data_IF_605714141450
#
_entry.id   IF_605714141450
#
_cell.length_a   1.000
_cell.length_b   1.000
_cell.length_c   1.000
_cell.angle_alpha   90.00
_cell.angle_beta   90.00
_cell.angle_gamma   90.00
#
_symmetry.space_group_name_H-M   'P 1'
#
loop_
_entity.id
_entity.type
_entity.pdbx_description
1 polymer ?
#
# COMPACT_ATOMS: atom_id res chain seq x y z
N UNK A 1 8.31 14.53 -21.61
CA UNK A 1 7.96 14.41 -19.83
C UNK A 1 7.29 15.90 -19.57
N UNK A 2 5.72 16.01 -19.37
CA UNK A 2 5.31 16.33 -18.44
C UNK A 2 5.82 16.94 -17.04
N UNK A 3 6.12 17.93 -16.46
CA UNK A 3 6.67 18.29 -15.29
C UNK A 3 6.04 17.08 -14.26
N UNK A 4 3.88 17.04 -14.10
CA UNK A 4 3.48 16.26 -13.90
C UNK A 4 3.67 14.82 -13.91
N UNK A 5 3.75 14.19 -15.29
CA UNK A 5 3.98 13.17 -15.07
C UNK A 5 5.64 12.40 -14.68
N UNK A 6 6.19 13.66 -14.82
CA UNK A 6 7.96 13.11 -13.89
C UNK A 6 7.88 12.87 -12.41
N UNK A 7 7.14 13.63 -11.91
CA UNK A 7 6.77 13.59 -10.46
C UNK A 7 5.75 12.45 -9.92
N UNK A 8 4.99 12.52 -10.56
CA UNK A 8 4.02 11.39 -10.35
C UNK A 8 5.17 9.83 -10.24
N UNK A 9 5.57 9.38 -11.68
CA UNK A 9 6.65 8.86 -11.54
C UNK A 9 7.80 8.35 -10.32
N UNK A 10 8.02 9.13 -9.79
CA UNK A 10 8.97 9.73 -9.23
C UNK A 10 8.33 9.46 -7.48
N UNK A 11 7.44 9.54 -7.30
CA UNK A 11 6.09 9.86 -5.93
C UNK A 11 6.50 7.94 -6.07
N UNK A 12 5.79 7.52 -7.19
CA UNK A 12 5.66 6.08 -7.31
C UNK A 12 6.60 5.50 -7.09
N UNK A 13 7.89 5.52 -7.12
CA UNK A 13 9.34 4.62 -7.08
C UNK A 13 9.50 5.02 -5.55
N UNK A 14 9.30 6.67 -4.81
CA UNK A 14 9.42 6.73 -3.81
C UNK A 14 9.14 5.71 -3.29
N UNK A 15 7.49 5.49 -3.25
CA UNK A 15 6.94 5.13 -2.21
C UNK A 15 7.05 3.47 -2.34
N UNK A 16 6.85 2.98 -3.62
CA UNK A 16 7.94 1.37 -3.73
C UNK A 16 9.07 1.17 -2.95
N UNK A 17 10.33 2.20 -2.97
CA UNK A 17 11.73 2.19 -2.25
C UNK A 17 11.23 2.08 -1.05
N UNK A 18 10.30 3.38 -0.22
CA UNK A 18 10.01 2.75 1.13
C UNK A 18 9.31 1.91 1.61
N UNK A 19 8.05 1.36 0.76
CA UNK A 19 7.69 0.50 1.18
C UNK A 19 8.18 -1.31 1.11
N UNK A 20 8.93 -1.07 0.68
CA UNK A 20 10.30 -2.51 0.60
C UNK A 20 11.57 -2.08 2.13
N UNK A 21 11.94 -1.05 1.92
CA UNK A 21 12.31 -0.47 3.58
C UNK A 21 12.03 -1.22 4.40
N UNK A 22 10.63 -0.64 4.31
CA UNK A 22 10.20 -0.63 5.87
C UNK A 22 9.27 -2.33 6.24
N UNK A 23 8.91 -2.90 4.87
CA UNK A 23 8.75 -4.14 4.65
C UNK A 23 9.97 -5.39 5.18
N UNK A 24 10.90 -4.66 5.10
CA UNK A 24 12.37 -5.41 5.53
C UNK A 24 12.28 -5.55 6.74
N UNK A 25 12.60 -4.13 7.18
CA UNK A 25 13.34 -3.39 8.93
C UNK A 25 12.14 -4.07 9.85
N UNK A 26 10.70 -3.97 9.41
CA UNK A 26 9.48 -4.11 10.33
C UNK A 26 9.76 -5.45 10.11
N UNK A 27 9.88 -6.72 9.23
CA UNK A 27 9.63 -7.82 9.22
C UNK A 27 10.38 -8.71 10.20
N UNK A 28 11.71 -8.27 10.32
CA UNK A 28 12.80 -8.67 11.22
C UNK A 28 12.56 -9.05 12.77
N UNK A 29 12.85 -10.69 12.50
CA UNK A 29 12.82 -11.32 14.01
C UNK A 29 10.93 -11.67 14.02
N UNK A 30 10.13 -11.55 13.03
CA UNK A 30 8.48 -11.43 12.74
C UNK A 30 8.11 -12.93 12.60
N UNK A 31 6.81 -13.43 12.77
CA UNK A 31 6.01 -14.66 12.42
C UNK A 31 6.25 -14.87 11.02
N UNK A 32 6.79 -16.01 10.68
CA UNK A 32 6.44 -15.91 8.67
C UNK A 32 4.97 -16.60 8.18
N UNK A 33 4.40 -15.95 7.32
CA UNK A 33 3.54 -16.38 7.34
C UNK A 33 3.76 -17.12 5.49
N UNK A 34 3.80 -18.16 5.35
CA UNK A 34 4.38 -18.80 3.94
C UNK A 34 6.35 -18.64 3.81
N UNK A 35 6.60 -18.29 3.02
CA UNK A 35 8.02 -17.89 3.08
C UNK A 35 8.42 -16.28 3.07
N UNK A 36 7.58 -15.52 3.09
CA UNK A 36 7.86 -14.34 3.93
C UNK A 36 7.18 -13.94 5.23
N UNK A 37 8.00 -12.58 5.84
CA UNK A 37 7.56 -12.54 7.16
C UNK A 37 5.94 -11.94 6.95
N UNK A 38 5.13 -12.18 7.87
CA UNK A 38 3.32 -11.50 8.13
C UNK A 38 3.61 -10.35 7.68
N UNK A 39 4.69 -9.52 8.28
CA UNK A 39 4.60 -7.99 7.80
C UNK A 39 4.73 -7.57 6.66
N UNK A 40 5.89 -8.12 6.14
CA UNK A 40 5.90 -8.28 4.66
C UNK A 40 4.65 -8.48 3.53
N UNK A 41 3.49 -9.82 4.32
CA UNK A 41 2.30 -9.30 3.39
C UNK A 41 1.09 -8.70 3.46
N UNK A 42 1.60 -7.81 5.20
CA UNK A 42 0.92 -6.70 5.64
C UNK A 42 0.85 -5.33 4.61
N UNK A 43 2.13 -5.16 4.52
CA UNK A 43 2.44 -3.93 3.72
C UNK A 43 2.38 -4.58 2.05
N UNK A 44 2.39 -5.11 1.68
CA UNK A 44 1.87 -5.98 0.15
C UNK A 44 0.18 -5.56 0.37
N UNK A 45 -0.68 -6.20 1.56
CA UNK A 45 -1.55 -5.69 1.35
C UNK A 45 -2.75 -4.68 1.08
N UNK A 46 -1.08 -3.57 2.23
CA UNK A 46 -1.90 -2.11 2.00
C UNK A 46 -1.97 -1.14 0.93
N UNK A 47 -0.49 -1.94 0.57
CA UNK A 47 -0.30 -1.12 -1.44
C UNK A 47 -1.68 -1.67 -2.28
N UNK A 48 -1.87 -2.66 -1.89
CA UNK A 48 -3.11 -2.98 -3.17
C UNK A 48 -4.22 -2.65 -2.86
N UNK A 49 -4.67 -2.95 -1.97
CA UNK A 49 -5.91 -1.91 -1.32
C UNK A 49 -5.70 -0.23 -1.68
N UNK A 50 -5.07 0.34 -1.11
CA UNK A 50 -4.44 2.18 -1.45
C UNK A 50 -4.83 2.03 -3.43
N UNK A 51 -4.47 1.13 -3.91
CA UNK A 51 -3.99 1.28 -5.50
C UNK A 51 -5.51 0.41 -5.70
N UNK A 52 -6.50 -0.64 -5.55
CA UNK A 52 -7.27 -0.75 -6.15
C UNK A 52 -8.49 0.04 -5.24
N UNK A 53 -8.09 1.17 -4.33
CA UNK A 53 -9.37 2.20 -4.18
C UNK A 53 -9.72 3.58 -4.96
N UNK A 54 -7.98 3.53 -4.98
CA UNK A 54 -7.22 4.77 -6.04
C UNK A 54 -7.99 4.57 -7.75
N UNK A 55 -7.49 3.92 -8.16
CA UNK A 55 -7.73 3.73 -9.41
C UNK A 55 -9.67 4.17 -9.82
N UNK A 56 -10.51 3.18 -9.29
CA UNK A 56 -11.58 3.66 -9.32
C UNK A 56 -12.46 5.33 -9.14
N UNK A 57 -11.42 5.88 -7.83
CA UNK A 57 -11.97 7.02 -7.31
C UNK A 57 -11.36 7.96 -8.19
N UNK A 58 -9.99 7.92 -8.67
CA UNK A 58 -9.74 8.50 -10.11
C UNK A 58 -10.18 8.56 -11.04
N UNK A 59 -10.44 7.45 -11.64
CA UNK A 59 -11.56 7.37 -12.94
C UNK A 59 -12.84 7.96 -12.99
N UNK A 60 -13.64 8.00 -11.59
CA UNK A 60 -14.61 8.61 -11.15
C UNK A 60 -14.86 9.94 -11.14
N UNK A 61 -13.14 10.08 -10.88
CA UNK A 61 -13.55 12.20 -10.21
C UNK A 61 -13.77 12.22 -9.13
N UNK A 62 -14.30 11.08 -8.12
CA UNK A 62 -15.12 11.02 -6.87
C UNK A 62 -13.89 10.94 -5.43
N UNK A 63 -14.93 11.58 -4.98
CA UNK A 63 -14.07 11.54 -3.35
C UNK A 63 -14.50 10.68 -2.40
N UNK A 64 -15.66 10.25 -2.73
CA UNK A 64 -16.14 8.83 -2.30
C UNK A 64 -15.94 7.84 -1.67
N UNK A 65 -15.02 6.99 -2.56
CA UNK A 65 -14.65 5.60 -3.03
C UNK A 65 -12.99 6.35 -2.09
N UNK A 66 -13.18 7.23 -2.00
CA UNK A 66 -11.07 7.43 -1.92
C UNK A 66 -11.23 7.75 -0.22
N UNK A 67 -12.19 8.34 0.66
CA UNK A 67 -12.26 8.54 1.80
C UNK A 67 -12.43 7.12 3.20
N UNK A 68 -13.44 6.31 2.03
CA UNK A 68 -13.15 4.94 2.94
C UNK A 68 -11.48 4.15 2.55
N UNK A 69 -10.72 4.70 2.20
CA UNK A 69 -9.26 3.60 1.85
C UNK A 69 -8.20 3.73 3.40
N UNK A 70 -9.03 4.83 4.05
CA UNK A 70 -8.19 4.37 5.50
C UNK A 70 -8.41 3.42 5.94
N UNK A 71 -9.77 3.53 6.86
CA UNK A 71 -10.43 2.63 7.36
C UNK A 71 -10.17 0.87 6.73
N UNK A 72 -10.80 0.90 5.77
CA UNK A 72 -10.51 0.00 4.81
C UNK A 72 -9.32 -0.72 4.87
N UNK A 73 -8.35 -0.11 4.92
CA UNK A 73 -6.71 -0.49 4.57
C UNK A 73 -6.45 -1.36 5.89
N UNK A 74 -6.57 -0.66 6.98
CA UNK A 74 -6.64 -0.66 8.55
C UNK A 74 -7.34 -1.83 9.06
N UNK A 75 -8.59 -1.63 8.60
CA UNK A 75 -9.41 -3.04 8.98
C UNK A 75 -8.63 -4.39 8.25
N UNK A 76 -8.47 -4.13 7.34
CA UNK A 76 -7.84 -5.45 6.30
C UNK A 76 -6.65 -6.26 6.86
N UNK A 77 -5.50 -5.09 7.30
CA UNK A 77 -4.65 -5.48 7.40
C UNK A 77 -4.45 -6.09 9.20
N UNK A 78 -5.41 -5.36 10.00
CA UNK A 78 -5.55 -6.12 11.42
C UNK A 78 -6.12 -7.19 11.24
N UNK A 79 -7.39 -7.48 10.40
CA UNK A 79 -7.77 -8.83 10.35
C UNK A 79 -6.94 -9.64 9.82
N UNK A 80 -6.13 -9.62 9.05
CA UNK A 80 -4.92 -11.04 8.41
C UNK A 80 -3.43 -10.60 9.63
N UNK A 81 -3.40 -9.71 10.20
CA UNK A 81 -2.77 -9.93 11.37
C UNK A 81 -3.11 -10.75 12.80
N UNK A 82 -3.93 -11.04 13.29
CA UNK A 82 -5.23 -11.72 14.17
C UNK A 82 -4.64 -12.89 13.94
#
# INVERSE_FOLDING_TARGET
>A
MTNARRNAVIGIVVAAVLGSIISTLGGDGGEELGSLPTFAWLVIIAFVVNIAVFVPSFLAKTEHYYDLTGSLTYLTVTLVAL
#
